data_IF_885858156437
#
_entry.id   IF_885858156437
#
_cell.length_a   1.000
_cell.length_b   1.000
_cell.length_c   1.000
_cell.angle_alpha   90.00
_cell.angle_beta   90.00
_cell.angle_gamma   90.00
#
_symmetry.space_group_name_H-M   'P 1'
#
loop_
_entity.id
_entity.type
_entity.pdbx_description
1 polymer ?
#
# COMPACT_ATOMS: atom_id res chain seq x y z
N UNK A 1 31.76 -36.21 -10.01
CA UNK A 1 32.21 -35.62 -10.64
C UNK A 1 33.09 -35.48 -11.49
N UNK A 2 33.81 -35.62 -12.96
CA UNK A 2 33.90 -36.06 -14.03
C UNK A 2 33.75 -35.19 -15.16
N UNK A 3 34.15 -34.10 -15.87
CA UNK A 3 34.13 -33.41 -16.27
C UNK A 3 33.76 -33.33 -18.02
N UNK A 4 32.97 -34.33 -18.29
CA UNK A 4 32.79 -34.64 -19.86
C UNK A 4 31.39 -35.04 -19.94
N UNK A 5 30.43 -33.92 -20.09
CA UNK A 5 29.16 -34.01 -21.34
C UNK A 5 29.24 -34.56 -21.95
N UNK A 6 28.36 -35.93 -22.32
CA UNK A 6 28.28 -36.46 -23.50
C UNK A 6 27.83 -35.67 -24.96
N UNK A 7 28.58 -35.75 -25.39
CA UNK A 7 28.74 -34.55 -26.95
C UNK A 7 27.03 -35.40 -27.65
N UNK A 8 26.49 -36.36 -27.05
CA UNK A 8 25.33 -36.52 -28.07
C UNK A 8 24.15 -36.27 -27.05
N UNK A 9 24.84 -35.74 -25.40
CA UNK A 9 23.10 -35.77 -24.93
C UNK A 9 21.84 -35.01 -25.64
N UNK A 10 22.62 -33.78 -25.71
CA UNK A 10 21.67 -32.37 -26.29
C UNK A 10 20.95 -33.35 -27.22
N UNK A 11 21.39 -34.07 -28.12
CA UNK A 11 20.63 -34.96 -29.06
C UNK A 11 19.45 -35.69 -28.84
N UNK A 12 19.77 -36.73 -27.58
CA UNK A 12 18.98 -37.43 -27.14
C UNK A 12 18.23 -36.77 -26.42
N UNK A 13 18.67 -35.81 -26.01
CA UNK A 13 17.23 -34.95 -24.71
C UNK A 13 16.19 -34.29 -25.63
N UNK A 14 16.58 -33.80 -26.90
CA UNK A 14 16.12 -33.41 -28.06
C UNK A 14 15.08 -34.01 -28.90
N UNK A 15 15.46 -35.57 -28.78
CA UNK A 15 14.86 -36.38 -29.87
C UNK A 15 13.86 -36.82 -28.54
N UNK A 16 14.12 -37.08 -27.32
CA UNK A 16 12.80 -37.32 -26.55
C UNK A 16 11.62 -36.46 -26.34
N UNK A 17 12.45 -35.15 -26.15
CA UNK A 17 11.14 -33.96 -26.95
C UNK A 17 10.42 -33.58 -28.00
N UNK A 18 11.08 -34.01 -28.99
CA UNK A 18 10.44 -33.91 -30.34
C UNK A 18 9.95 -35.37 -30.97
N UNK A 19 10.34 -36.69 -29.81
CA UNK A 19 9.51 -37.60 -29.97
C UNK A 19 10.41 -38.86 -31.75
N UNK A 20 11.60 -38.08 -32.29
CA UNK A 20 12.22 -38.34 -33.21
C UNK A 20 13.60 -39.04 -32.52
N UNK A 21 13.79 -40.45 -32.95
CA UNK A 21 15.17 -40.79 -32.71
C UNK A 21 15.31 -41.93 -33.92
N UNK A 22 16.57 -41.64 -34.12
CA UNK A 22 17.72 -42.32 -35.12
C UNK A 22 17.92 -43.26 -34.59
N UNK A 23 18.73 -44.54 -35.29
CA UNK A 23 18.98 -45.73 -34.91
C UNK A 23 20.52 -45.63 -34.17
N UNK A 24 21.34 -44.65 -34.43
CA UNK A 24 22.30 -44.25 -33.53
C UNK A 24 22.10 -43.58 -32.92
N UNK A 25 21.30 -43.11 -32.42
CA UNK A 25 20.79 -42.42 -30.76
C UNK A 25 20.54 -43.28 -29.73
N UNK A 26 19.50 -44.23 -30.51
CA UNK A 26 19.46 -45.31 -29.89
C UNK A 26 20.30 -46.37 -29.28
N UNK A 27 21.37 -46.69 -30.16
CA UNK A 27 22.52 -47.36 -29.99
C UNK A 27 23.33 -46.74 -28.65
N UNK A 28 23.67 -45.46 -28.89
CA UNK A 28 24.20 -44.77 -27.96
C UNK A 28 23.80 -44.87 -25.99
N UNK A 29 22.07 -44.49 -26.14
CA UNK A 29 21.73 -44.94 -25.01
C UNK A 29 22.12 -45.91 -24.83
N UNK A 30 22.43 -47.24 -25.30
CA UNK A 30 22.68 -48.74 -24.86
C UNK A 30 23.61 -48.78 -23.65
N UNK A 31 24.86 -47.60 -24.50
CA UNK A 31 26.30 -47.76 -23.99
C UNK A 31 26.43 -46.25 -23.19
N UNK A 32 25.79 -45.68 -22.89
CA UNK A 32 25.69 -44.00 -22.40
C UNK A 32 25.46 -44.23 -20.94
N UNK A 33 25.50 -44.23 -19.77
CA UNK A 33 24.76 -43.79 -18.46
C UNK A 33 24.50 -42.73 -18.62
N UNK A 34 25.53 -41.93 -18.64
CA UNK A 34 25.10 -40.72 -18.57
C UNK A 34 23.92 -39.48 -19.44
N UNK A 35 23.99 -40.64 -20.86
CA UNK A 35 22.44 -40.22 -21.55
C UNK A 35 21.12 -41.18 -20.67
N UNK A 36 21.41 -42.14 -20.11
CA UNK A 36 20.07 -43.00 -19.84
C UNK A 36 19.48 -42.34 -18.38
N UNK A 37 20.74 -41.51 -17.49
CA UNK A 37 20.45 -40.78 -16.56
C UNK A 37 19.56 -39.62 -16.99
N UNK A 38 20.40 -38.70 -17.47
CA UNK A 38 19.63 -37.48 -18.13
C UNK A 38 18.21 -37.55 -18.76
N UNK A 39 18.06 -38.80 -19.40
CA UNK A 39 16.81 -39.45 -20.57
C UNK A 39 15.61 -39.68 -19.02
N UNK A 40 15.65 -40.45 -17.90
CA UNK A 40 15.55 -40.50 -17.03
C UNK A 40 15.23 -39.37 -16.34
N UNK A 41 15.58 -38.30 -15.50
CA UNK A 41 15.34 -36.93 -15.54
C UNK A 41 14.38 -36.28 -16.08
N UNK A 42 14.68 -36.07 -17.63
CA UNK A 42 13.64 -35.40 -18.28
C UNK A 42 12.66 -36.30 -18.83
N UNK A 43 12.52 -37.12 -18.67
CA UNK A 43 10.79 -38.25 -18.84
C UNK A 43 10.11 -37.83 -17.04
N UNK A 44 10.59 -37.74 -16.31
CA UNK A 44 10.17 -37.47 -14.83
C UNK A 44 9.93 -36.01 -14.46
N UNK A 45 10.54 -35.30 -15.12
CA UNK A 45 10.03 -33.61 -15.18
C UNK A 45 9.04 -33.29 -15.89
N UNK A 46 8.93 -34.21 -17.40
CA UNK A 46 7.88 -33.88 -18.38
C UNK A 46 6.42 -34.48 -17.58
N UNK A 47 6.79 -36.07 -17.11
CA UNK A 47 5.40 -35.92 -16.39
C UNK A 47 4.87 -35.61 -15.32
N UNK A 48 5.93 -34.89 -14.54
CA UNK A 48 5.57 -33.96 -13.34
C UNK A 48 4.82 -32.60 -13.96
N UNK A 49 5.66 -31.79 -14.84
CA UNK A 49 4.99 -30.82 -15.50
C UNK A 49 3.64 -31.03 -16.39
N UNK A 50 3.43 -32.08 -17.27
CA UNK A 50 1.80 -32.83 -17.21
C UNK A 50 0.78 -32.65 -16.22
N UNK A 51 1.21 -33.30 -14.89
CA UNK A 51 0.46 -33.56 -13.56
C UNK A 51 0.69 -32.32 -13.07
N UNK A 52 0.66 -31.43 -13.01
CA UNK A 52 0.83 -29.94 -12.61
C UNK A 52 0.01 -28.95 -13.58
N UNK A 53 0.08 -29.23 -14.69
CA UNK A 53 -0.57 -28.40 -16.01
C UNK A 53 -1.76 -29.04 -16.10
N UNK A 54 -2.27 -30.06 -15.50
CA UNK A 54 -3.19 -30.13 -15.42
C UNK A 54 -4.18 -30.29 -13.64
N UNK A 55 -3.43 -30.14 -13.29
CA UNK A 55 -3.80 -29.60 -11.36
C UNK A 55 -4.16 -28.04 -11.22
N UNK A 56 -3.40 -27.03 -12.15
CA UNK A 56 -4.02 -25.68 -11.60
C UNK A 56 -3.55 -25.30 -13.37
N UNK A 57 -4.77 -24.23 -13.85
CA UNK A 57 -3.74 -23.17 -14.80
C UNK A 57 -2.92 -21.76 -14.28
N UNK A 58 -1.90 -22.23 -14.13
CA UNK A 58 -0.82 -21.15 -14.08
C UNK A 58 -1.20 -20.18 -14.54
N UNK A 59 -1.02 -18.60 -13.84
CA UNK A 59 -1.57 -17.64 -14.33
C UNK A 59 -0.26 -17.48 -15.49
N UNK A 60 -1.02 -16.45 -16.38
CA UNK A 60 0.52 -16.33 -17.71
C UNK A 60 1.19 -15.37 -16.96
N UNK A 61 3.05 -15.61 -17.32
CA UNK A 61 3.32 -14.42 -16.97
C UNK A 61 3.36 -13.51 -16.61
N UNK A 62 2.35 -12.57 -17.36
CA UNK A 62 2.42 -11.27 -17.84
C UNK A 62 1.54 -11.08 -16.95
N UNK A 63 0.67 -12.21 -16.19
CA UNK A 63 -0.24 -11.91 -15.10
C UNK A 63 0.56 -11.32 -13.49
N UNK A 64 1.86 -12.53 -13.65
CA UNK A 64 2.42 -12.80 -12.29
C UNK A 64 3.18 -10.92 -12.69
N UNK A 65 4.03 -10.60 -13.57
CA UNK A 65 4.38 -9.63 -13.62
C UNK A 65 3.88 -8.13 -13.89
N UNK A 66 2.37 -8.54 -14.08
CA UNK A 66 1.95 -7.04 -13.72
C UNK A 66 1.32 -6.96 -12.30
N UNK A 67 1.20 -8.14 -11.95
CA UNK A 67 0.66 -8.08 -10.60
C UNK A 67 2.02 -7.39 -9.17
N UNK A 68 3.09 -8.01 -10.08
CA UNK A 68 4.44 -7.21 -9.18
C UNK A 68 4.42 -5.63 -10.10
N UNK A 69 4.29 -5.53 -10.66
CA UNK A 69 4.24 -3.77 -11.29
C UNK A 69 3.42 -2.79 -10.50
N UNK A 70 2.05 -3.66 -10.65
CA UNK A 70 1.27 -2.75 -9.43
C UNK A 70 1.44 -2.67 -8.04
N UNK A 71 2.13 -3.74 -7.39
CA UNK A 71 2.48 -3.63 -6.29
C UNK A 71 3.95 -2.56 -6.00
N UNK A 72 4.54 -2.34 -7.05
CA UNK A 72 5.32 -1.58 -7.12
C UNK A 72 5.10 -0.28 -7.13
N UNK A 73 4.44 0.07 -7.85
CA UNK A 73 3.42 1.27 -8.07
C UNK A 73 2.44 1.84 -6.79
N UNK A 74 1.82 0.88 -6.19
CA UNK A 74 1.72 0.99 -4.66
C UNK A 74 2.38 1.58 -3.98
N UNK A 75 3.22 0.89 -3.72
CA UNK A 75 4.31 1.50 -2.78
C UNK A 75 5.19 3.03 -3.07
N UNK A 76 4.92 3.10 -4.11
CA UNK A 76 5.42 4.79 -4.84
C UNK A 76 3.75 5.42 -4.33
N UNK A 77 3.19 5.16 -4.94
CA UNK A 77 2.00 6.09 -4.36
C UNK A 77 1.89 6.30 -2.67
N UNK A 78 2.00 5.37 -2.54
CA UNK A 78 1.85 5.21 -0.48
C UNK A 78 2.88 6.49 -0.50
N UNK A 79 4.61 6.34 -0.76
CA UNK A 79 5.08 7.53 -0.34
C UNK A 79 5.02 8.59 -0.68
N UNK A 80 4.06 8.97 -2.08
CA UNK A 80 3.82 10.20 -2.57
C UNK A 80 2.41 10.83 -1.21
N UNK A 81 1.76 10.16 -1.26
CA UNK A 81 0.76 10.50 -0.32
C UNK A 81 0.90 11.04 0.99
N UNK A 82 2.16 10.09 1.84
CA UNK A 82 2.40 11.29 3.47
C UNK A 82 2.37 12.54 3.30
N UNK A 83 3.42 13.44 2.59
CA UNK A 83 3.23 14.26 2.74
C UNK A 83 2.39 15.55 2.64
N UNK A 84 1.32 15.48 1.62
CA UNK A 84 -0.25 15.58 1.23
C UNK A 84 -0.78 15.56 2.45
N UNK A 85 -0.95 14.52 3.24
CA UNK A 85 -1.42 14.42 4.47
C UNK A 85 -1.07 15.40 5.43
N UNK A 86 0.22 15.15 5.74
CA UNK A 86 0.60 16.22 6.61
C UNK A 86 0.44 17.79 6.57
N UNK A 87 0.46 18.07 5.60
CA UNK A 87 0.46 19.65 5.19
C UNK A 87 -0.85 20.10 5.33
N UNK A 88 -2.09 19.18 5.01
CA UNK A 88 -3.33 19.34 5.46
C UNK A 88 -3.67 19.55 6.72
N UNK A 89 -3.15 18.52 8.04
CA UNK A 89 -3.17 18.70 8.80
C UNK A 89 -2.41 19.69 9.73
N UNK A 90 -1.30 20.31 9.01
CA UNK A 90 -0.60 21.46 9.58
C UNK A 90 -1.70 23.15 9.59
N UNK A 91 -2.40 22.68 8.44
CA UNK A 91 -3.13 23.73 7.57
C UNK A 91 -4.12 24.13 8.65
N UNK A 92 -4.99 22.67 8.63
CA UNK A 92 -5.91 22.71 9.90
C UNK A 92 -5.44 23.50 11.38
N UNK A 93 -4.42 22.99 11.67
CA UNK A 93 -3.92 23.39 13.17
C UNK A 93 -3.59 25.05 13.11
N UNK A 94 -3.11 25.64 12.18
CA UNK A 94 -2.54 26.75 12.07
C UNK A 94 -3.88 27.80 11.80
N UNK A 95 -5.00 27.25 11.09
CA UNK A 95 -6.41 27.91 11.36
C UNK A 95 -6.78 28.02 11.88
N UNK A 96 -7.46 26.56 13.24
CA UNK A 96 -7.76 26.83 14.05
C UNK A 96 -6.98 27.80 15.53
N UNK A 97 -5.83 27.69 15.28
CA UNK A 97 -5.12 28.61 16.04
C UNK A 97 -5.20 30.18 15.97
N UNK A 98 -5.17 30.50 14.66
CA UNK A 98 -5.35 31.59 13.76
C UNK A 98 -7.01 32.29 14.13
N UNK A 99 -7.63 31.67 13.97
CA UNK A 99 -9.49 31.89 14.71
C UNK A 99 -9.36 32.27 16.20
N UNK A 100 -8.83 31.13 17.05
CA UNK A 100 -8.18 31.63 18.37
C UNK A 100 -7.81 32.74 18.76
N UNK A 101 -6.76 32.93 18.37
CA UNK A 101 -5.82 34.26 18.11
C UNK A 101 -6.79 35.55 18.04
N UNK A 102 -7.61 35.40 17.34
CA UNK A 102 -8.30 36.47 16.21
C UNK A 102 -9.74 36.79 16.95
N UNK A 103 -10.08 35.77 17.78
CA UNK A 103 -11.15 35.69 18.72
C UNK A 103 -10.99 36.48 19.99
N UNK A 104 -9.46 36.07 20.73
CA UNK A 104 -8.92 36.58 21.88
C UNK A 104 -9.05 37.69 21.50
N UNK A 105 -8.33 38.34 20.31
CA UNK A 105 -8.14 40.02 20.17
C UNK A 105 -9.44 40.62 19.86
N UNK A 106 -10.30 40.46 19.68
CA UNK A 106 -12.08 41.25 19.21
C UNK A 106 -12.68 40.49 20.40
N UNK A 107 -12.34 39.98 21.04
CA UNK A 107 -13.39 39.43 22.38
C UNK A 107 -13.56 41.13 22.99
N UNK A 108 -12.73 41.67 23.61
CA UNK A 108 -13.12 42.79 24.50
C UNK A 108 -14.34 44.13 23.62
N UNK A 109 -14.21 44.02 22.29
CA UNK A 109 -14.79 45.09 21.28
C UNK A 109 -15.86 44.02 21.14
N UNK A 110 -16.35 42.83 21.38
CA UNK A 110 -17.74 42.75 21.02
C UNK A 110 -18.76 42.28 22.29
N UNK A 111 -17.73 42.19 23.26
CA UNK A 111 -18.23 42.21 24.51
C UNK A 111 -18.92 43.74 24.92
N UNK A 112 -18.21 44.36 24.60
CA UNK A 112 -19.01 46.18 24.53
C UNK A 112 -19.98 46.22 23.45
N UNK A 113 -20.26 45.51 22.57
CA UNK A 113 -20.92 45.63 21.11
C UNK A 113 -21.97 44.91 21.69
N UNK A 114 -22.28 44.18 22.28
CA UNK A 114 -23.47 43.40 22.72
C UNK A 114 -23.96 43.70 24.30
N UNK A 115 -23.28 44.26 24.63
CA UNK A 115 -23.50 45.16 25.84
C UNK A 115 -24.25 46.39 25.78
N UNK A 116 -23.91 47.04 25.09
CA UNK A 116 -24.78 48.34 24.30
C UNK A 116 -26.52 47.68 23.53
N UNK A 117 -26.26 46.49 23.28
CA UNK A 117 -27.82 45.70 22.97
C UNK A 117 -29.00 45.25 24.11
N UNK A 118 -27.59 45.67 24.92
CA UNK A 118 -28.64 44.67 26.20
C UNK A 118 -29.66 45.67 26.66
N UNK A 119 -31.03 44.84 26.81
CA UNK A 119 -32.11 45.76 27.51
C UNK A 119 -31.71 46.47 28.94
N UNK A 120 -32.00 47.28 29.44
CA UNK A 120 -31.07 47.67 30.85
C UNK A 120 -31.80 46.92 32.16
N UNK A 121 -32.42 46.25 32.08
CA UNK A 121 -33.30 45.59 32.97
C UNK A 121 -32.81 44.29 33.70
N UNK A 122 -32.09 43.12 32.81
CA UNK A 122 -31.64 41.79 33.36
C UNK A 122 -30.31 42.07 33.90
N UNK A 123 -30.50 42.25 35.62
CA UNK A 123 -29.11 41.76 36.41
C UNK A 123 -28.83 40.01 35.95
N UNK A 124 -28.19 40.51 35.21
CA UNK A 124 -27.27 38.71 34.42
C UNK A 124 -26.36 38.98 35.90
N UNK A 125 -25.82 37.94 36.15
CA UNK A 125 -24.98 37.65 37.56
C UNK A 125 -23.38 37.88 36.27
N UNK A 126 -22.83 38.45 36.78
CA UNK A 126 -21.57 39.00 36.20
C UNK A 126 -20.18 37.72 36.16
N UNK A 127 -20.76 37.03 34.98
CA UNK A 127 -19.58 36.11 34.51
C UNK A 127 -18.63 36.45 33.68
N UNK A 128 -17.56 37.21 34.31
CA UNK A 128 -16.37 38.34 34.38
C UNK A 128 -15.38 36.73 33.46
N UNK A 129 -15.63 36.28 32.45
CA UNK A 129 -14.74 35.43 31.60
C UNK A 129 -13.49 36.29 31.24
N UNK A 130 -12.14 36.00 31.96
CA UNK A 130 -11.10 36.62 31.70
C UNK A 130 -10.66 36.49 30.65
N UNK A 131 -10.14 37.35 29.75
CA UNK A 131 -9.69 36.81 29.04
C UNK A 131 -8.98 35.62 28.12
N UNK A 132 -7.91 35.01 29.38
CA UNK A 132 -7.62 33.67 29.52
C UNK A 132 -8.44 32.92 29.04
N UNK A 133 -9.63 32.44 30.09
CA UNK A 133 -10.93 31.46 30.31
C UNK A 133 -11.49 31.42 28.55
N UNK A 134 -11.44 33.11 27.91
CA UNK A 134 -12.32 32.67 27.05
C UNK A 134 -11.25 32.20 25.78
N UNK A 135 -9.77 32.53 25.70
CA UNK A 135 -8.84 31.84 25.14
C UNK A 135 -8.78 30.18 24.93
N UNK A 136 -8.77 29.66 26.59
CA UNK A 136 -9.13 28.68 26.45
C UNK A 136 -9.77 27.79 26.66
N UNK A 137 -11.32 28.25 26.07
CA UNK A 137 -12.53 27.79 25.64
C UNK A 137 -12.64 27.72 23.92
N UNK A 138 -12.00 28.26 23.41
CA UNK A 138 -12.09 28.83 22.27
C UNK A 138 -10.98 28.20 21.53
N UNK A 139 -9.65 27.65 22.22
CA UNK A 139 -8.81 26.65 21.66
C UNK A 139 -9.12 25.40 21.83
N UNK A 140 -9.60 24.94 23.38
CA UNK A 140 -10.17 23.51 23.54
C UNK A 140 -10.97 23.44 22.67
N UNK A 141 -12.22 24.10 22.10
CA UNK A 141 -13.57 24.03 21.32
C UNK A 141 -12.61 23.77 19.79
N UNK A 142 -11.66 24.78 19.37
CA UNK A 142 -11.13 24.01 17.95
C UNK A 142 -10.71 23.08 17.80
N UNK A 143 -9.37 22.38 19.38
CA UNK A 143 -9.20 21.42 19.10
C UNK A 143 -10.04 20.18 19.33
N UNK A 144 -11.03 20.19 19.95
CA UNK A 144 -12.13 18.80 20.08
C UNK A 144 -12.93 18.90 18.27
N UNK A 145 -13.13 20.36 18.17
CA UNK A 145 -13.91 19.91 16.59
C UNK A 145 -12.76 19.47 15.62
N UNK A 146 -11.24 19.68 16.11
CA UNK A 146 -10.37 19.19 15.11
C UNK A 146 -9.91 17.75 15.06
N UNK A 147 -10.12 17.03 16.32
CA UNK A 147 -10.13 15.79 16.83
C UNK A 147 -11.37 14.92 15.91
N UNK A 148 -12.04 15.48 16.23
CA UNK A 148 -13.81 14.83 15.64
C UNK A 148 -13.29 14.94 14.34
N UNK A 149 -12.90 16.50 13.32
CA UNK A 149 -12.87 15.86 12.16
C UNK A 149 -12.16 15.09 11.46
N UNK A 150 -10.84 14.87 12.09
CA UNK A 150 -9.88 14.43 11.85
C UNK A 150 -10.13 12.48 12.15
N UNK A 151 -11.07 11.90 13.24
CA UNK A 151 -11.71 10.78 13.63
C UNK A 151 -12.59 10.46 12.57
N UNK A 152 -13.61 11.36 11.81
CA UNK A 152 -14.35 11.18 10.95
C UNK A 152 -13.82 10.74 9.44
N UNK A 153 -12.84 11.36 9.46
CA UNK A 153 -11.92 11.08 7.81
C UNK A 153 -11.22 10.01 8.23
N UNK A 154 -10.85 9.58 9.64
CA UNK A 154 -10.02 8.00 9.47
C UNK A 154 -11.74 6.90 9.37
N UNK A 155 -12.79 7.15 9.67
CA UNK A 155 -13.62 6.54 9.98
C UNK A 155 -14.39 5.93 8.15
N UNK A 156 -13.98 7.13 7.40
CA UNK A 156 -14.75 7.38 6.03
C UNK A 156 -13.73 7.01 4.72
N UNK A 157 -12.08 6.55 5.52
CA UNK A 157 -10.91 6.03 4.57
C UNK A 157 -11.41 4.44 5.01
N UNK A 158 -12.07 4.04 5.24
CA UNK A 158 -12.11 2.44 5.76
C UNK A 158 -13.17 1.88 5.10
N UNK A 159 -14.24 2.55 4.24
CA UNK A 159 -15.15 1.79 3.71
C UNK A 159 -14.31 2.28 2.43
#
# INVERSE_FOLDING_TARGET
MSEKRCNLERAVLSAERTRKWSDDLRRHLESCPDCTDALMVERFLASENTAASTASRLPTADQVWWRADLRHRREMTRRAQLPIRVLEKAAQLAGVAAAGVGLAWSAPTLLDWLGALAPTQMTTPDVTLSATTALWLALGTGVVLSLILAGLETLWAED
#
